data_IF_197754920293
#
_entry.id   IF_197754920293
#
_cell.length_a   1.000
_cell.length_b   1.000
_cell.length_c   1.000
_cell.angle_alpha   90.00
_cell.angle_beta   90.00
_cell.angle_gamma   90.00
#
_symmetry.space_group_name_H-M   'P 1'
#
loop_
_entity.id
_entity.type
_entity.pdbx_description
1 polymer ?
#
# COMPACT_ATOMS: atom_id res chain seq x y z
N UNK A 1 4.19 -17.81 3.61
CA UNK A 1 3.80 -19.04 3.43
C UNK A 1 2.44 -19.53 2.80
N UNK A 2 1.40 -18.80 3.61
CA UNK A 2 -0.09 -18.72 3.22
C UNK A 2 -0.23 -18.78 1.64
N UNK A 3 -0.47 -17.74 1.56
CA UNK A 3 -0.81 -17.36 -0.08
C UNK A 3 -0.18 -17.84 -1.35
N UNK A 4 1.38 -18.82 -0.99
CA UNK A 4 1.59 -19.90 -2.10
C UNK A 4 0.69 -21.28 -2.00
N UNK A 5 0.33 -21.06 -1.03
CA UNK A 5 -0.56 -22.81 -1.30
C UNK A 5 -1.89 -22.12 -1.66
N UNK A 6 -2.27 -21.04 -1.90
CA UNK A 6 -4.07 -20.97 -2.90
C UNK A 6 -3.93 -20.53 -4.40
N UNK A 7 -2.19 -20.71 -4.74
CA UNK A 7 -2.20 -20.90 -6.72
C UNK A 7 -1.26 -21.51 -7.14
N UNK A 8 -1.15 -22.81 -5.82
CA UNK A 8 -0.28 -24.32 -6.33
C UNK A 8 -1.37 -25.18 -6.40
N UNK A 9 -0.77 -25.44 -7.86
CA UNK A 9 -1.50 -26.78 -8.35
C UNK A 9 -2.92 -26.99 -8.25
N UNK A 10 -4.00 -25.90 -9.36
CA UNK A 10 -5.33 -26.65 -9.43
C UNK A 10 -5.14 -27.59 -10.22
N UNK A 11 -4.87 -29.06 -10.16
CA UNK A 11 -5.09 -29.95 -10.95
C UNK A 11 -6.67 -30.16 -10.94
N UNK A 12 -7.04 -30.48 -12.21
CA UNK A 12 -8.98 -30.60 -11.79
C UNK A 12 -9.75 -31.73 -11.42
N UNK A 13 -8.51 -32.68 -10.32
CA UNK A 13 -9.03 -33.20 -9.26
C UNK A 13 -9.15 -32.86 -7.34
N UNK A 14 -8.32 -31.42 -7.49
CA UNK A 14 -8.26 -31.10 -6.26
C UNK A 14 -9.34 -30.23 -6.07
N UNK A 15 -10.01 -30.77 -4.68
CA UNK A 15 -11.24 -29.41 -4.35
C UNK A 15 -10.52 -28.05 -3.67
N UNK A 16 -11.23 -27.00 -3.62
CA UNK A 16 -10.85 -26.16 -3.18
C UNK A 16 -10.49 -26.16 -1.74
N UNK A 17 -11.29 -26.82 -0.90
CA UNK A 17 -10.88 -27.01 0.01
C UNK A 17 -9.77 -28.46 0.52
N UNK A 18 -9.31 -28.81 -0.10
CA UNK A 18 -8.23 -29.83 -0.06
C UNK A 18 -7.02 -29.14 0.77
N UNK A 19 -6.55 -29.97 1.35
CA UNK A 19 -5.24 -29.43 2.57
C UNK A 19 -5.76 -28.16 3.70
N UNK A 20 -6.55 -27.62 3.28
CA UNK A 20 -7.07 -26.75 4.73
C UNK A 20 -7.91 -28.16 6.04
N UNK A 21 -8.23 -28.43 5.82
CA UNK A 21 -8.56 -29.54 7.14
C UNK A 21 -7.42 -30.64 8.00
N UNK A 22 -6.59 -31.20 6.77
CA UNK A 22 -4.91 -31.54 7.46
C UNK A 22 -3.95 -30.58 7.76
N UNK A 23 -4.23 -29.15 7.99
CA UNK A 23 -2.78 -28.54 8.23
C UNK A 23 -3.49 -27.66 9.40
N UNK A 24 -2.86 -27.95 10.90
CA UNK A 24 -3.10 -27.44 11.82
C UNK A 24 -2.96 -25.56 11.59
N UNK A 25 -3.55 -25.49 10.61
CA UNK A 25 -3.39 -24.02 10.57
C UNK A 25 -4.45 -22.73 11.29
N UNK A 26 -5.30 -23.80 12.26
CA UNK A 26 -5.94 -22.64 12.85
C UNK A 26 -5.07 -22.03 13.91
N UNK A 27 -4.15 -22.34 14.27
CA UNK A 27 -3.56 -21.63 14.96
C UNK A 27 -2.68 -20.69 14.16
N UNK A 28 -2.09 -20.77 12.92
CA UNK A 28 -1.52 -20.10 12.29
C UNK A 28 -2.34 -18.15 12.02
N UNK A 29 -3.62 -18.87 11.81
CA UNK A 29 -4.29 -17.31 11.18
C UNK A 29 -4.69 -16.75 12.40
N UNK A 30 -5.01 -17.04 13.27
CA UNK A 30 -5.19 -16.06 14.80
C UNK A 30 -3.22 -15.25 15.11
N UNK A 31 -2.68 -15.68 14.54
CA UNK A 31 -1.20 -14.73 14.93
C UNK A 31 -1.14 -13.54 14.08
N UNK A 32 -1.02 -12.78 14.73
CA UNK A 32 -0.78 -11.76 13.80
C UNK A 32 0.70 -11.75 12.74
N UNK A 33 0.97 -11.10 12.03
CA UNK A 33 0.20 -10.13 11.11
C UNK A 33 -1.42 -10.23 10.36
N UNK A 34 -1.71 -9.37 10.28
CA UNK A 34 -3.30 -9.77 9.99
C UNK A 34 -3.55 -8.87 8.58
N UNK A 35 -2.50 -8.01 7.96
CA UNK A 35 -2.15 -7.30 6.63
C UNK A 35 -0.92 -7.80 5.83
N UNK A 36 -1.17 -8.26 5.03
CA UNK A 36 0.35 -8.89 4.63
C UNK A 36 0.51 -8.22 2.74
N UNK A 37 1.34 -8.53 2.10
CA UNK A 37 1.71 -7.91 1.14
C UNK A 37 2.11 -8.89 -0.08
N UNK A 38 1.25 -9.25 -1.02
CA UNK A 38 0.93 -9.79 -2.39
C UNK A 38 2.38 -9.51 -2.86
N UNK A 39 3.57 -9.94 -2.97
CA UNK A 39 4.70 -9.49 -3.58
C UNK A 39 4.75 -9.55 -5.44
N UNK A 40 3.88 -10.43 -6.07
CA UNK A 40 3.56 -10.60 -7.24
C UNK A 40 2.81 -9.78 -7.70
N UNK A 41 1.94 -9.16 -7.23
CA UNK A 41 0.88 -8.31 -7.42
C UNK A 41 1.90 -6.65 -7.04
N UNK A 42 2.74 -6.47 -6.22
CA UNK A 42 3.21 -5.38 -6.09
C UNK A 42 4.16 -4.72 -7.62
N UNK A 43 3.37 -3.78 -7.78
CA UNK A 43 4.16 -2.61 -8.57
C UNK A 43 4.94 -1.89 -8.51
N UNK A 44 5.95 -2.60 -7.21
CA UNK A 44 7.08 -1.35 -7.20
C UNK A 44 7.16 -0.36 -7.38
N UNK A 45 5.77 0.57 -6.81
CA UNK A 45 5.74 1.76 -6.93
C UNK A 45 6.99 2.87 -6.62
N UNK A 46 7.32 3.88 -7.31
CA UNK A 46 8.37 4.80 -7.36
C UNK A 46 8.41 5.65 -6.19
N UNK A 47 9.46 6.26 -5.41
CA UNK A 47 9.45 6.68 -4.29
C UNK A 47 9.04 7.95 -4.35
N UNK A 48 8.55 8.36 -3.01
CA UNK A 48 8.04 10.12 -3.48
C UNK A 48 9.10 10.86 -4.18
N UNK A 49 8.48 11.47 -4.73
CA UNK A 49 9.48 12.46 -5.59
C UNK A 49 9.17 13.85 -6.29
N UNK A 50 9.65 14.42 -6.80
CA UNK A 50 8.89 16.02 -8.08
C UNK A 50 9.55 15.70 -8.80
N UNK A 51 8.96 15.42 -9.97
CA UNK A 51 9.49 15.53 -11.32
C UNK A 51 8.70 16.79 -12.41
N UNK A 52 9.99 17.01 -13.11
CA UNK A 52 9.31 18.32 -14.16
C UNK A 52 8.87 17.56 -15.54
N UNK A 53 7.58 17.94 -15.92
CA UNK A 53 7.21 17.39 -17.19
C UNK A 53 7.22 17.97 -18.28
N UNK A 54 6.90 17.49 -19.40
CA UNK A 54 7.60 18.24 -20.83
C UNK A 54 5.81 19.28 -21.23
N UNK A 55 5.36 18.82 -20.12
CA UNK A 55 4.21 20.69 -20.03
C UNK A 55 5.42 21.90 -19.73
N UNK A 56 6.66 21.63 -19.13
CA UNK A 56 7.23 22.72 -18.60
C UNK A 56 7.40 23.92 -19.99
N UNK A 57 6.83 25.27 -19.60
CA UNK A 57 7.82 25.90 -20.90
C UNK A 57 8.62 27.03 -20.72
N UNK A 58 9.20 26.55 -19.67
CA UNK A 58 10.76 27.44 -19.89
C UNK A 58 10.04 28.82 -19.62
N UNK A 59 9.60 29.07 -18.97
CA UNK A 59 8.92 30.72 -18.56
C UNK A 59 10.27 31.23 -17.41
N UNK A 60 9.88 33.15 -17.91
CA UNK A 60 10.95 33.79 -17.94
C UNK A 60 11.10 34.14 -16.45
N UNK A 61 9.65 33.80 -16.02
CA UNK A 61 9.58 34.23 -14.44
C UNK A 61 10.52 33.18 -13.18
N UNK A 62 10.38 31.93 -13.81
CA UNK A 62 11.03 30.74 -13.33
C UNK A 62 10.84 30.93 -11.75
N UNK A 63 9.80 30.77 -11.27
CA UNK A 63 9.22 31.23 -10.38
C UNK A 63 9.43 29.49 -9.13
N UNK A 64 9.53 28.27 -9.94
CA UNK A 64 9.73 27.02 -9.40
C UNK A 64 11.62 26.89 -9.17
N UNK A 65 12.17 27.63 -9.69
CA UNK A 65 13.58 27.69 -9.58
C UNK A 65 13.94 28.28 -8.24
N UNK A 66 13.06 29.78 -8.40
CA UNK A 66 13.61 31.19 -7.05
C UNK A 66 12.93 30.28 -5.84
N UNK A 67 11.69 28.99 -5.45
CA UNK A 67 10.98 29.47 -4.71
C UNK A 67 12.10 28.04 -4.15
N UNK A 68 13.12 27.38 -4.67
CA UNK A 68 13.60 26.72 -4.44
C UNK A 68 14.44 26.66 -2.80
N UNK A 69 14.48 26.15 -1.52
CA UNK A 69 15.60 26.39 -0.81
C UNK A 69 16.65 25.70 -0.70
N UNK A 70 16.64 24.68 -1.70
CA UNK A 70 17.90 23.50 -1.93
C UNK A 70 18.84 23.94 -2.89
N UNK A 71 18.11 24.94 -3.93
CA UNK A 71 18.67 25.23 -5.29
C UNK A 71 18.54 23.83 -5.80
N UNK A 72 18.04 22.97 -5.49
CA UNK A 72 17.65 21.84 -6.77
C UNK A 72 17.18 21.94 -7.53
N UNK A 73 16.99 23.19 -8.17
CA UNK A 73 16.51 22.85 -9.46
C UNK A 73 17.50 23.56 -10.74
N UNK A 74 17.42 23.11 -11.78
CA UNK A 74 18.34 23.38 -12.66
C UNK A 74 17.77 23.52 -13.85
N UNK A 75 18.57 24.30 -14.52
CA UNK A 75 17.85 24.89 -16.13
C UNK A 75 18.82 23.89 -17.53
N UNK A 76 18.20 23.12 -17.81
CA UNK A 76 18.53 22.57 -19.33
C UNK A 76 18.09 22.75 -19.75
N UNK A 77 18.37 23.51 -21.25
CA UNK A 77 17.51 23.47 -22.76
C UNK A 77 16.21 24.73 -22.53
N UNK A 78 16.60 25.35 -21.69
CA UNK A 78 15.40 26.30 -21.47
C UNK A 78 14.35 25.72 -20.31
N UNK A 79 14.37 24.70 -19.96
CA UNK A 79 13.36 23.71 -19.26
C UNK A 79 13.68 23.73 -17.88
N UNK A 80 13.24 23.38 -16.79
CA UNK A 80 13.25 23.21 -15.13
C UNK A 80 13.72 21.79 -15.07
N UNK A 81 14.78 21.02 -14.58
CA UNK A 81 15.12 19.96 -14.10
C UNK A 81 15.03 19.70 -12.87
N UNK A 82 14.80 18.57 -11.71
CA UNK A 82 15.13 18.78 -10.64
C UNK A 82 15.89 17.60 -10.36
N UNK A 83 17.43 18.24 -9.54
CA UNK A 83 17.46 17.36 -9.19
C UNK A 83 17.44 16.49 -7.65
N UNK A 84 17.52 14.92 -7.81
CA UNK A 84 16.71 14.03 -6.73
C UNK A 84 17.71 13.98 -5.63
N UNK A 85 18.62 14.49 -5.71
CA UNK A 85 19.54 14.52 -4.68
C UNK A 85 20.08 15.23 -3.87
N UNK A 86 19.59 16.60 -4.29
CA UNK A 86 19.56 18.17 -3.46
C UNK A 86 18.42 17.81 -2.82
N UNK A 87 17.12 17.67 -3.55
CA UNK A 87 15.59 17.61 -3.09
C UNK A 87 15.27 17.26 -2.14
N UNK A 88 14.58 17.87 -1.12
CA UNK A 88 14.38 17.63 0.17
C UNK A 88 13.00 17.61 0.44
N UNK A 89 12.16 17.11 -0.86
CA UNK A 89 10.64 17.00 -1.48
C UNK A 89 9.49 17.94 -0.56
N UNK A 90 10.07 19.19 -0.43
CA UNK A 90 8.94 20.06 0.14
C UNK A 90 7.91 20.77 -0.59
N UNK A 91 7.65 20.22 -2.12
CA UNK A 91 6.57 20.35 -3.17
C UNK A 91 6.97 21.84 -3.00
N UNK A 92 7.51 23.41 -2.74
CA UNK A 92 6.98 24.42 -2.94
C UNK A 92 7.84 25.02 -4.25
N UNK A 93 7.97 24.14 -4.86
CA UNK A 93 8.52 24.72 -6.40
C UNK A 93 7.09 23.70 -7.83
N UNK A 94 6.37 22.96 -6.90
CA UNK A 94 5.19 22.58 -7.91
C UNK A 94 4.07 23.61 -7.21
N UNK A 95 3.76 24.24 -5.97
CA UNK A 95 2.89 24.74 -5.90
C UNK A 95 3.28 26.52 -6.50
N UNK A 96 4.73 26.81 -6.93
CA UNK A 96 5.11 27.87 -7.71
C UNK A 96 5.06 27.71 -9.23
N UNK A 97 4.40 26.31 -9.40
CA UNK A 97 4.50 26.97 -10.88
C UNK A 97 3.10 27.38 -11.17
N UNK A 98 3.26 27.86 -12.50
CA UNK A 98 1.76 28.76 -13.16
C UNK A 98 0.98 27.57 -14.01
N UNK A 99 2.45 26.43 -14.24
CA UNK A 99 1.47 25.66 -15.78
C UNK A 99 1.68 24.66 -15.12
N UNK A 100 1.32 24.27 -13.88
CA UNK A 100 1.20 22.66 -13.36
C UNK A 100 2.12 21.71 -13.77
N UNK A 101 3.71 22.32 -14.38
CA UNK A 101 4.51 21.27 -15.11
C UNK A 101 5.31 20.61 -14.20
N UNK A 102 4.91 20.34 -12.74
CA UNK A 102 5.88 19.78 -11.69
C UNK A 102 4.75 18.89 -10.92
N UNK A 103 4.66 17.37 -11.44
CA UNK A 103 4.47 16.17 -10.34
C UNK A 103 4.99 15.64 -9.32
N UNK A 104 4.14 15.35 -8.33
CA UNK A 104 4.11 14.93 -7.65
C UNK A 104 4.03 13.26 -7.72
N UNK A 105 5.49 12.15 -7.66
CA UNK A 105 4.87 11.22 -7.73
C UNK A 105 5.44 10.46 -6.46
N UNK A 106 4.44 9.44 -5.97
CA UNK A 106 4.21 9.07 -4.66
C UNK A 106 4.02 7.36 -4.68
N UNK A 107 4.19 7.02 -3.71
CA UNK A 107 4.05 5.70 -3.42
C UNK A 107 2.73 5.33 -2.32
N UNK A 108 1.61 4.82 -2.90
CA UNK A 108 -0.06 4.98 -1.82
C UNK A 108 0.17 4.49 -0.33
N UNK A 109 0.52 3.62 -0.74
CA UNK A 109 0.70 2.22 0.41
C UNK A 109 1.38 3.14 1.57
N UNK A 110 3.16 3.39 1.05
CA UNK A 110 3.47 4.23 2.42
C UNK A 110 3.37 5.68 2.93
N UNK A 111 2.91 6.56 1.42
CA UNK A 111 2.22 7.56 1.99
C UNK A 111 0.69 7.60 3.24
N UNK A 112 0.00 6.93 2.93
CA UNK A 112 -0.99 6.38 3.57
C UNK A 112 -0.54 5.72 5.41
N UNK A 113 0.55 5.45 5.39
CA UNK A 113 1.37 4.80 6.71
C UNK A 113 1.23 5.93 7.55
N UNK A 114 0.63 6.22 8.55
CA UNK A 114 1.03 6.92 9.71
C UNK A 114 1.86 6.42 10.54
N UNK A 115 2.79 5.67 10.50
CA UNK A 115 3.46 4.42 11.40
C UNK A 115 4.58 4.66 10.55
N UNK A 116 4.96 5.11 9.61
CA UNK A 116 5.64 4.95 8.43
C UNK A 116 6.80 3.04 9.00
N UNK A 117 5.65 2.23 8.47
CA UNK A 117 5.77 0.87 8.57
C UNK A 117 6.06 0.21 7.51
N UNK A 118 6.54 0.91 6.12
CA UNK A 118 6.17 0.39 5.16
C UNK A 118 7.23 0.88 4.45
N UNK A 119 8.21 -0.18 4.23
CA UNK A 119 9.29 -0.04 3.43
C UNK A 119 9.51 -0.67 2.11
N UNK A 120 10.96 -0.73 1.66
CA UNK A 120 11.24 -1.44 -0.09
C UNK A 120 12.21 -2.94 0.92
N UNK A 121 11.45 -3.27 -0.15
CA UNK A 121 12.38 -5.23 -0.72
C UNK A 121 13.68 -4.55 -1.19
N UNK A 122 14.71 -4.99 -1.64
CA UNK A 122 15.91 -5.36 -2.91
C UNK A 122 15.24 -5.43 -4.07
N UNK A 123 13.83 -5.29 -3.86
CA UNK A 123 14.02 -5.80 -5.56
C UNK A 123 12.88 -3.94 -5.96
N UNK A 124 12.47 -3.34 -4.55
CA UNK A 124 11.58 -1.91 -5.01
C UNK A 124 10.58 -2.34 -4.39
N UNK A 125 10.00 -3.36 -3.88
CA UNK A 125 8.48 -3.72 -3.70
C UNK A 125 8.13 -3.43 -1.86
N UNK A 126 6.60 -3.23 -1.83
CA UNK A 126 6.09 -3.10 -0.75
C UNK A 126 7.05 -3.79 0.51
N UNK A 127 7.62 -3.52 1.32
CA UNK A 127 7.65 -4.78 2.81
C UNK A 127 7.30 -3.97 3.86
N UNK A 128 6.47 -5.06 4.78
CA UNK A 128 6.01 -4.29 6.13
C UNK A 128 6.99 -4.36 7.20
N UNK A 129 7.08 -3.46 7.75
CA UNK A 129 7.89 -3.75 8.96
C UNK A 129 6.86 -3.87 10.38
N UNK A 130 6.76 -5.23 10.72
CA UNK A 130 5.54 -5.94 11.84
C UNK A 130 5.92 -5.07 13.12
N UNK A 131 6.83 -5.24 13.20
CA UNK A 131 7.22 -4.23 14.38
C UNK A 131 6.58 -3.18 14.78
N UNK A 132 6.32 -2.73 13.97
CA UNK A 132 6.07 -0.96 13.59
C UNK A 132 4.69 -0.78 13.34
N UNK A 133 4.24 -1.93 12.43
CA UNK A 133 2.81 -2.02 11.98
C UNK A 133 1.87 -2.11 13.00
N UNK A 134 0.66 -0.81 13.01
CA UNK A 134 -0.74 -1.79 13.66
C UNK A 134 -1.58 -2.06 13.49
N UNK A 135 -1.53 -2.86 12.20
CA UNK A 135 -2.99 -3.29 11.45
C UNK A 135 -3.97 -2.54 11.43
N UNK A 136 -3.54 -1.03 11.23
CA UNK A 136 -4.95 -0.02 10.64
C UNK A 136 -5.80 -0.40 9.64
N UNK A 137 -4.92 -1.11 8.68
CA UNK A 137 -5.78 -1.12 7.18
C UNK A 137 -5.74 -0.02 5.92
N UNK A 138 -4.49 1.31 6.69
CA UNK A 138 -4.82 1.99 5.62
C UNK A 138 -3.78 2.17 4.06
N UNK A 139 -3.06 1.30 4.01
CA UNK A 139 -2.25 0.52 2.92
C UNK A 139 -2.98 0.14 2.58
N UNK A 140 -3.82 -0.75 2.64
CA UNK A 140 -4.56 -1.76 1.85
C UNK A 140 -5.60 -0.75 1.29
N UNK A 141 -6.52 0.41 1.97
CA UNK A 141 -7.60 0.75 1.18
C UNK A 141 -6.64 1.77 -0.01
N UNK A 142 -5.40 2.48 0.50
CA UNK A 142 -4.65 2.94 -0.17
C UNK A 142 -3.55 2.57 -1.82
N UNK A 143 -3.95 1.06 -1.72
CA UNK A 143 -3.38 -0.08 -2.68
C UNK A 143 -3.78 0.12 -3.95
N UNK A 144 -3.98 1.45 -5.44
CA UNK A 144 -4.52 0.89 -6.74
C UNK A 144 -4.18 -0.20 -7.11
N UNK A 145 -3.50 -1.13 -6.78
CA UNK A 145 -2.94 -2.44 -7.08
C UNK A 145 -3.41 -3.80 -6.64
N UNK A 146 -4.51 -3.56 -5.22
CA UNK A 146 -4.58 -4.44 -4.80
C UNK A 146 -4.00 -5.55 -3.89
N UNK A 147 -2.39 -5.17 -4.03
CA UNK A 147 -1.33 -5.83 -3.61
C UNK A 147 -0.77 -6.17 -2.15
N UNK A 148 -1.76 -5.63 -1.49
CA UNK A 148 -2.26 -5.45 -0.14
C UNK A 148 -3.00 -6.05 0.17
N UNK A 149 -3.42 -7.25 1.07
CA UNK A 149 -4.67 -7.92 1.87
C UNK A 149 -4.64 -8.37 3.02
N UNK A 150 -5.72 -8.23 3.66
CA UNK A 150 -6.10 -8.51 4.81
C UNK A 150 -6.39 -10.61 4.78
N UNK A 151 -5.41 -10.82 6.20
CA UNK A 151 -6.00 -12.29 6.75
C UNK A 151 -7.34 -12.23 6.92
N UNK A 152 -8.11 -12.76 5.99
CA UNK A 152 -9.50 -13.83 5.86
C UNK A 152 -9.55 -14.44 7.00
N UNK A 153 -10.59 -14.33 7.74
CA UNK A 153 -10.62 -15.50 9.21
C UNK A 153 -11.88 -16.10 9.20
N UNK A 154 -13.12 -16.05 7.56
CA UNK A 154 -14.07 -16.96 7.72
C UNK A 154 -13.56 -18.56 7.21
N UNK A 155 -12.81 -18.72 7.22
CA UNK A 155 -12.56 -20.26 7.44
C UNK A 155 -12.36 -20.87 8.74
N UNK A 156 -11.82 -19.90 9.82
CA UNK A 156 -11.57 -20.19 11.17
C UNK A 156 -13.00 -20.14 11.40
N UNK A 157 -13.61 -18.92 11.62
CA UNK A 157 -14.85 -19.26 11.80
C UNK A 157 -15.87 -20.37 12.04
N UNK A 158 -15.84 -20.70 10.28
CA UNK A 158 -16.92 -21.67 10.24
C UNK A 158 -15.93 -22.40 10.42
N UNK A 159 -14.85 -23.28 10.56
CA UNK A 159 -14.61 -24.51 11.11
C UNK A 159 -14.72 -24.24 13.33
N UNK A 160 -14.89 -23.14 13.88
CA UNK A 160 -14.64 -23.51 15.06
C UNK A 160 -16.39 -23.80 15.58
N UNK A 161 -17.43 -22.93 14.44
CA UNK A 161 -18.81 -23.36 14.14
C UNK A 161 -18.94 -25.18 14.08
N UNK A 162 -18.16 -25.32 13.13
CA UNK A 162 -18.86 -26.59 12.67
C UNK A 162 -18.06 -27.56 14.21
N UNK A 163 -16.68 -27.45 14.90
CA UNK A 163 -16.17 -28.23 16.12
C UNK A 163 -17.21 -27.96 16.78
N UNK A 164 -18.34 -27.10 17.20
CA UNK A 164 -18.86 -26.54 18.16
C UNK A 164 -18.29 -26.10 19.26
N UNK A 165 -17.14 -25.23 18.88
CA UNK A 165 -16.82 -24.41 19.92
C UNK A 165 -17.58 -23.31 20.37
N UNK A 166 -17.42 -22.82 21.33
CA UNK A 166 -18.52 -21.54 21.71
C UNK A 166 -17.49 -20.42 21.24
N UNK A 167 -18.48 -19.67 20.04
CA UNK A 167 -18.34 -18.54 19.41
C UNK A 167 -19.19 -17.17 20.10
N UNK A 168 -18.27 -16.15 20.35
CA UNK A 168 -18.96 -15.14 20.45
C UNK A 168 -18.70 -14.13 19.71
N UNK A 169 -19.62 -13.12 19.25
CA UNK A 169 -19.66 -12.39 18.28
C UNK A 169 -19.55 -11.21 19.21
N UNK A 170 -19.00 -9.92 18.58
CA UNK A 170 -18.76 -8.93 19.37
C UNK A 170 -19.16 -7.95 18.32
N UNK A 171 -20.64 -7.14 18.02
CA UNK A 171 -21.04 -6.21 17.37
C UNK A 171 -21.12 -5.42 17.38
N UNK A 172 -20.73 -4.31 17.12
CA UNK A 172 -20.62 -2.61 17.32
C UNK A 172 -22.22 -2.07 17.22
N UNK A 173 -22.63 -0.90 18.35
CA UNK A 173 -23.89 -0.90 17.92
C UNK A 173 -24.18 -0.12 16.79
N UNK A 174 -23.59 0.85 16.03
CA UNK A 174 -23.80 1.59 14.92
C UNK A 174 -24.52 0.53 13.82
N UNK A 175 -23.66 -0.76 13.70
CA UNK A 175 -24.63 -1.75 12.75
C UNK A 175 -25.44 -2.05 13.01
N UNK A 176 -26.29 -2.51 14.05
CA UNK A 176 -27.65 -2.50 14.61
C UNK A 176 -28.57 -1.43 14.15
N UNK A 177 -28.13 -0.24 13.75
CA UNK A 177 -29.00 1.46 13.88
C UNK A 177 -29.04 1.17 11.71
N UNK A 178 -27.61 0.64 11.55
CA UNK A 178 -27.31 0.88 10.00
C UNK A 178 -27.63 -0.34 9.12
N UNK A 179 -28.17 -1.28 9.38
CA UNK A 179 -27.79 -2.19 8.66
C UNK A 179 -29.21 -2.61 8.21
N UNK A 180 -30.06 -2.25 6.87
CA UNK A 180 -31.02 -2.67 6.73
C UNK A 180 -31.61 -3.76 7.49
N UNK A 181 -32.73 -3.82 8.00
CA UNK A 181 -33.97 -4.56 8.78
C UNK A 181 -34.02 -5.83 7.38
N UNK A 182 -33.83 -6.79 7.87
CA UNK A 182 -34.72 -8.53 6.67
C UNK A 182 -35.84 -8.10 6.63
#
# INVERSE_FOLDING_TARGET
VGSEMCIRDRTEENMISDGVEASAISEKYYDPPLINIIKYACHACPDTHYEVTQACQGCLAKHCYQSCPKGAIELEHGRARIDQTKCIKCGRCKEACSYQAIIKFLRPCQEACGMNAIGKDQYGRADIDYDKCVNCGQCLVNCPFGAIVDKGQIFQLIHAIKKGEKVIAIIAPCLLYTSPSP
#
